data_IF_359938770044
#
_entry.id   IF_359938770044
#
_cell.length_a   1.000
_cell.length_b   1.000
_cell.length_c   1.000
_cell.angle_alpha   90.00
_cell.angle_beta   90.00
_cell.angle_gamma   90.00
#
_symmetry.space_group_name_H-M   'P 1'
#
loop_
_entity.id
_entity.type
_entity.pdbx_description
1 polymer ?
#
# COMPACT_ATOMS: atom_id res chain seq x y z
N UNK A 1 -29.16 19.94 47.71
CA UNK A 1 -29.03 18.54 46.94
C UNK A 1 -28.44 18.09 45.53
N UNK A 2 -27.34 18.29 45.01
CA UNK A 2 -26.91 18.29 44.60
C UNK A 2 -25.54 17.45 44.38
N UNK A 3 -24.75 16.28 44.02
CA UNK A 3 -24.04 14.96 44.31
C UNK A 3 -24.67 13.92 43.61
N UNK A 4 -23.52 13.78 42.75
CA UNK A 4 -23.25 12.48 42.14
C UNK A 4 -24.05 12.31 40.72
N UNK A 5 -23.17 12.84 40.02
CA UNK A 5 -22.83 11.93 38.29
C UNK A 5 -21.66 12.61 37.82
N UNK A 6 -20.32 12.39 37.79
CA UNK A 6 -18.98 12.17 37.21
C UNK A 6 -18.24 11.02 37.69
N UNK A 7 -18.04 10.22 37.08
CA UNK A 7 -17.44 9.23 36.83
C UNK A 7 -17.93 7.95 36.00
N UNK A 8 -17.58 7.87 34.47
CA UNK A 8 -18.19 6.77 33.62
C UNK A 8 -18.22 6.81 32.60
N UNK A 9 -16.90 8.04 31.77
CA UNK A 9 -17.12 8.06 30.65
C UNK A 9 -15.30 8.13 30.16
N UNK A 10 -14.70 7.65 31.22
CA UNK A 10 -12.82 7.56 30.88
C UNK A 10 -12.55 6.53 30.77
N UNK A 11 -13.12 4.90 30.54
CA UNK A 11 -12.89 3.96 30.30
C UNK A 11 -12.74 2.59 29.08
N UNK A 12 -13.79 3.33 28.35
CA UNK A 12 -14.23 3.05 26.91
C UNK A 12 -13.46 3.28 26.04
N UNK A 13 -12.55 3.96 25.83
CA UNK A 13 -11.84 4.54 24.60
C UNK A 13 -10.08 4.26 24.88
N UNK A 14 -9.68 3.19 25.58
CA UNK A 14 -8.16 3.26 25.69
C UNK A 14 -8.28 1.83 25.32
N UNK A 15 -9.64 1.09 25.27
CA UNK A 15 -9.29 -0.81 24.96
C UNK A 15 -9.69 -1.11 23.41
N UNK A 16 -10.19 -0.28 22.58
CA UNK A 16 -10.16 -0.48 20.89
C UNK A 16 -8.96 -0.10 20.22
N UNK A 17 -8.28 0.85 20.82
CA UNK A 17 -6.96 1.32 20.00
C UNK A 17 -6.11 0.14 19.79
N UNK A 18 -5.69 -0.61 20.89
CA UNK A 18 -4.44 -1.54 21.09
C UNK A 18 -5.45 -3.09 20.03
N UNK A 19 -6.03 -3.05 19.90
CA UNK A 19 -7.01 -4.17 18.93
C UNK A 19 -6.45 -4.13 17.50
N UNK A 20 -6.03 -3.17 16.93
CA UNK A 20 -5.64 -2.60 15.54
C UNK A 20 -4.44 -2.76 14.95
N UNK A 21 -3.50 -2.88 15.86
CA UNK A 21 -2.21 -3.25 15.96
C UNK A 21 -1.76 -4.62 15.34
N UNK A 22 -2.42 -5.47 16.31
CA UNK A 22 -2.49 -6.84 15.84
C UNK A 22 -2.66 -7.44 14.75
N UNK A 23 -3.53 -7.21 13.76
CA UNK A 23 -3.99 -7.91 12.73
C UNK A 23 -3.42 -7.50 11.19
N UNK A 24 -2.39 -6.42 11.58
CA UNK A 24 -1.57 -6.19 10.25
C UNK A 24 -0.05 -6.85 10.01
N UNK A 25 -0.16 -7.64 11.33
CA UNK A 25 1.92 -7.95 11.35
C UNK A 25 1.90 -9.58 10.95
N UNK A 26 1.00 -10.29 10.49
CA UNK A 26 1.31 -11.65 9.71
C UNK A 26 2.59 -11.51 8.61
N UNK A 27 3.80 -11.46 9.42
CA UNK A 27 4.85 -11.31 7.91
C UNK A 27 4.50 -13.27 8.30
N UNK A 28 4.82 -13.98 7.64
CA UNK A 28 5.13 -15.00 7.64
C UNK A 28 6.64 -15.10 7.75
N UNK A 29 7.17 -15.50 8.90
CA UNK A 29 8.67 -16.08 8.80
C UNK A 29 8.36 -17.01 8.57
N UNK A 30 8.58 -17.69 7.12
CA UNK A 30 9.60 -18.94 7.22
C UNK A 30 10.61 -19.47 8.09
N UNK A 31 10.57 -19.96 8.87
CA UNK A 31 11.81 -20.94 9.51
C UNK A 31 12.79 -21.14 8.69
N UNK A 32 13.84 -20.49 8.07
CA UNK A 32 14.84 -21.33 7.46
C UNK A 32 15.76 -21.73 8.65
N UNK A 33 15.16 -23.42 8.33
CA UNK A 33 16.16 -24.61 8.87
C UNK A 33 17.72 -24.03 8.92
N UNK A 34 18.81 -23.93 9.62
CA UNK A 34 19.83 -23.96 9.53
C UNK A 34 20.88 -25.37 9.53
N UNK A 35 20.83 -26.19 8.77
CA UNK A 35 21.34 -27.24 8.89
C UNK A 35 21.28 -27.69 7.56
N UNK A 36 22.41 -27.19 6.08
CA UNK A 36 23.08 -28.14 5.35
C UNK A 36 24.34 -27.18 4.70
N UNK A 37 25.31 -27.64 5.36
CA UNK A 37 26.77 -26.84 4.90
C UNK A 37 27.14 -27.86 3.65
N UNK A 38 28.14 -26.78 2.50
CA UNK A 38 28.89 -27.73 2.27
C UNK A 38 27.98 -28.24 0.90
N UNK A 39 27.87 -27.37 -0.24
CA UNK A 39 28.22 -27.51 -1.95
C UNK A 39 27.39 -26.28 -2.39
N UNK A 40 27.29 -25.53 -1.99
CA UNK A 40 26.23 -24.38 -2.77
C UNK A 40 27.12 -23.11 -2.92
N UNK A 41 28.57 -23.09 -2.91
CA UNK A 41 29.42 -22.04 -2.67
C UNK A 41 29.99 -21.41 -4.21
N UNK A 42 29.49 -22.25 -5.14
CA UNK A 42 30.11 -22.05 -6.63
C UNK A 42 28.98 -21.66 -7.81
N UNK A 43 27.69 -21.72 -7.40
CA UNK A 43 26.51 -21.46 -8.01
C UNK A 43 26.53 -19.65 -8.24
N UNK A 44 27.19 -19.05 -6.67
CA UNK A 44 27.08 -17.67 -6.29
C UNK A 44 27.54 -16.71 -7.41
N UNK A 45 28.21 -17.17 -8.26
CA UNK A 45 29.01 -16.35 -9.32
C UNK A 45 28.37 -15.81 -10.74
N UNK A 46 27.18 -16.89 -11.40
CA UNK A 46 25.99 -16.10 -12.41
C UNK A 46 25.71 -15.10 -11.90
N UNK A 47 26.09 -13.93 -12.59
CA UNK A 47 25.55 -12.47 -12.99
C UNK A 47 24.07 -12.77 -13.04
N UNK A 48 23.19 -12.77 -11.68
CA UNK A 48 22.09 -12.52 -11.86
C UNK A 48 21.72 -10.83 -12.49
N UNK A 49 21.03 -10.66 -13.82
CA UNK A 49 20.35 -9.66 -13.93
C UNK A 49 19.34 -9.04 -12.92
N UNK A 50 19.26 -9.56 -12.08
CA UNK A 50 18.14 -9.22 -11.12
C UNK A 50 18.74 -7.99 -10.04
N UNK A 51 18.43 -7.32 -10.35
CA UNK A 51 18.78 -6.07 -8.81
C UNK A 51 19.04 -6.26 -7.46
N UNK A 52 20.15 -5.99 -7.36
CA UNK A 52 20.55 -6.46 -5.74
C UNK A 52 19.40 -5.25 -5.03
N UNK A 53 18.67 -5.79 -3.94
CA UNK A 53 17.71 -4.69 -3.10
C UNK A 53 18.72 -4.04 -2.67
N UNK A 54 18.14 -3.17 -2.85
CA UNK A 54 19.00 -1.90 -1.42
C UNK A 54 18.17 -1.68 -0.46
N UNK A 55 19.05 -2.88 0.25
CA UNK A 55 18.80 -2.97 1.87
C UNK A 55 18.45 -1.88 2.48
N UNK A 56 19.58 -0.77 2.59
CA UNK A 56 19.43 0.34 3.02
C UNK A 56 17.97 1.49 2.86
N UNK A 57 17.59 0.81 2.24
CA UNK A 57 16.02 1.35 1.97
C UNK A 57 14.72 1.07 2.67
N UNK A 58 14.64 -0.29 2.75
CA UNK A 58 13.73 -1.38 3.05
C UNK A 58 13.01 -1.20 4.27
N UNK A 59 14.00 -0.52 5.24
CA UNK A 59 13.64 -0.03 6.49
C UNK A 59 12.69 1.12 6.44
N UNK A 60 13.53 1.96 6.01
CA UNK A 60 12.60 3.47 5.31
C UNK A 60 11.33 3.22 4.94
N UNK A 61 11.40 2.19 3.78
CA UNK A 61 9.82 1.86 3.47
C UNK A 61 8.99 1.52 4.02
N UNK A 62 9.54 -0.10 4.72
CA UNK A 62 8.43 -0.30 5.77
C UNK A 62 7.81 0.72 6.63
N UNK A 63 8.89 1.41 7.32
CA UNK A 63 8.50 2.11 8.41
C UNK A 63 7.13 3.49 7.75
N UNK A 64 7.46 3.98 6.31
CA UNK A 64 6.70 4.75 5.57
C UNK A 64 5.39 3.90 5.56
N UNK A 65 5.20 2.67 5.41
CA UNK A 65 3.95 2.05 5.04
C UNK A 65 3.00 1.97 6.16
N UNK A 66 3.68 1.41 7.10
CA UNK A 66 3.18 1.93 8.49
C UNK A 66 2.83 3.19 8.92
N UNK A 67 3.38 4.34 8.86
CA UNK A 67 3.12 5.48 9.18
C UNK A 67 1.74 5.74 8.11
N UNK A 68 1.59 5.44 6.75
CA UNK A 68 0.80 5.73 5.79
C UNK A 68 -0.87 4.57 6.78
N UNK A 69 -0.33 3.90 7.04
CA UNK A 69 -2.16 2.85 8.07
C UNK A 69 -2.24 3.67 9.01
N UNK A 70 -1.30 4.29 9.82
CA UNK A 70 -1.73 4.98 11.02
C UNK A 70 -2.30 6.42 10.84
N UNK A 71 -1.75 7.32 9.23
CA UNK A 71 -2.36 8.18 9.15
C UNK A 71 -3.67 8.16 8.30
N UNK A 72 -3.98 6.96 7.50
CA UNK A 72 -5.52 7.14 6.85
C UNK A 72 -6.10 5.84 7.18
N UNK A 73 -6.25 5.32 7.91
CA UNK A 73 -7.15 4.37 8.69
C UNK A 73 -8.08 4.06 8.17
N UNK A 74 -8.97 5.09 7.54
CA UNK A 74 -10.20 4.84 7.01
C UNK A 74 -10.39 4.20 5.58
N UNK A 75 -9.39 4.51 4.89
CA UNK A 75 -8.95 3.60 3.65
C UNK A 75 -8.12 3.25 3.22
N UNK A 76 -7.49 2.50 4.18
CA UNK A 76 -6.06 1.56 4.00
C UNK A 76 -6.67 0.46 4.49
N UNK A 77 -6.36 -0.46 3.59
CA UNK A 77 -6.82 -2.11 4.04
C UNK A 77 -5.66 -2.48 4.22
N UNK A 78 -4.60 -2.74 3.74
CA UNK A 78 -3.58 -3.51 3.94
C UNK A 78 -2.57 -2.64 3.37
N UNK A 79 -1.55 -2.91 3.97
CA UNK A 79 -0.12 -2.63 3.19
C UNK A 79 1.01 -3.85 3.68
N UNK A 80 1.45 -3.96 2.08
CA UNK A 80 2.40 -5.00 2.04
C UNK A 80 3.44 -4.65 1.09
N UNK A 81 4.35 -5.69 1.57
CA UNK A 81 6.01 -5.55 0.63
C UNK A 81 5.89 -6.36 0.10
N UNK A 82 5.97 -6.19 -1.93
CA UNK A 82 6.34 -6.97 -2.90
C UNK A 82 7.65 -7.54 -2.69
N UNK A 83 7.75 -9.20 -3.64
CA UNK A 83 9.01 -9.56 -3.83
C UNK A 83 9.98 -8.59 -4.45
N UNK A 84 9.47 -7.57 -5.11
CA UNK A 84 11.18 -6.71 -5.65
C UNK A 84 11.32 -5.35 -4.97
N UNK A 85 10.50 -5.93 -3.06
CA UNK A 85 11.10 -4.64 -2.21
C UNK A 85 10.25 -3.40 -2.49
N UNK A 86 9.14 -3.55 -3.30
CA UNK A 86 8.03 -2.26 -3.50
C UNK A 86 7.22 -2.18 -2.54
N UNK A 87 6.90 -0.89 -1.88
CA UNK A 87 5.77 -0.88 -1.04
C UNK A 87 4.15 -0.92 -1.84
N UNK A 88 3.20 -2.03 -1.60
CA UNK A 88 1.86 -2.10 -1.82
C UNK A 88 1.02 -1.42 -0.80
N UNK A 89 0.17 -0.79 -1.20
CA UNK A 89 -1.00 -0.51 -0.66
C UNK A 89 -2.79 -0.94 -1.07
N UNK A 90 -3.16 -1.33 -0.55
CA UNK A 90 -4.30 -1.62 -0.57
C UNK A 90 -5.71 -1.22 0.05
N UNK A 91 -6.24 -0.08 -0.66
CA UNK A 91 -7.04 0.59 -0.74
C UNK A 91 -8.62 0.35 -0.98
N UNK A 92 -9.63 0.87 -0.09
CA UNK A 92 -10.83 1.27 -0.31
C UNK A 92 -11.05 1.86 -1.68
N UNK A 93 -12.52 1.57 -2.77
CA UNK A 93 -12.56 2.58 -3.78
C UNK A 93 -13.03 3.75 -3.35
N UNK A 94 -13.54 4.29 -2.43
CA UNK A 94 -14.02 5.31 -1.77
C UNK A 94 -12.52 6.37 -1.55
N UNK A 95 -12.00 5.86 -1.46
CA UNK A 95 -10.80 6.49 -0.72
C UNK A 95 -9.28 6.54 -1.69
N UNK A 96 -9.50 6.50 -2.94
CA UNK A 96 -9.07 6.65 -4.04
C UNK A 96 -8.38 8.02 -4.06
N UNK A 97 -9.24 9.19 -4.39
CA UNK A 97 -9.03 9.80 -3.92
C UNK A 97 -8.16 10.95 -3.46
N UNK A 98 -8.89 10.85 -1.81
CA UNK A 98 -7.98 11.38 -0.94
C UNK A 98 -6.76 10.62 -0.19
N UNK A 99 -6.64 9.46 -0.55
CA UNK A 99 -5.32 9.06 -0.65
C UNK A 99 -4.28 9.46 -1.33
N UNK A 100 -4.74 9.16 -2.79
CA UNK A 100 -4.10 10.08 -3.63
C UNK A 100 -3.34 11.58 -3.67
N UNK A 101 -4.57 12.02 -3.07
CA UNK A 101 -4.24 13.58 -2.86
C UNK A 101 -3.38 13.38 -1.65
N UNK A 102 -3.46 12.79 -0.75
CA UNK A 102 -2.08 12.90 0.42
C UNK A 102 -1.44 12.67 0.26
N UNK A 103 -0.86 11.35 -0.97
CA UNK A 103 0.53 10.56 -1.18
C UNK A 103 1.03 11.79 -2.21
N UNK A 104 0.56 12.78 -3.11
CA UNK A 104 1.04 14.00 -3.61
C UNK A 104 1.42 15.17 -2.86
N UNK A 105 0.55 15.21 -2.18
CA UNK A 105 1.05 17.10 -1.15
C UNK A 105 1.17 16.74 0.23
N UNK A 106 1.79 15.50 0.81
CA UNK A 106 1.88 15.33 2.18
C UNK A 106 3.31 15.59 1.84
N UNK A 107 4.29 16.23 2.89
CA UNK A 107 5.85 16.66 3.10
C UNK A 107 6.61 15.05 3.23
N UNK A 108 5.57 14.47 3.90
CA UNK A 108 6.68 13.15 4.26
C UNK A 108 6.72 12.03 2.95
N UNK A 109 5.78 12.23 1.82
CA UNK A 109 5.34 11.40 0.75
C UNK A 109 5.59 11.75 -0.56
N UNK A 110 5.41 12.99 -0.92
CA UNK A 110 5.31 13.65 -2.43
C UNK A 110 5.60 13.10 -3.46
N UNK A 111 4.64 11.88 -3.51
CA UNK A 111 4.84 10.97 -4.57
C UNK A 111 4.18 11.88 -5.68
N UNK A 112 4.87 12.69 -6.48
CA UNK A 112 4.70 14.05 -7.44
C UNK A 112 4.13 13.13 -8.78
N UNK A 113 4.77 12.04 -9.39
CA UNK A 113 4.96 11.79 -10.63
C UNK A 113 3.64 10.07 -10.67
N UNK A 114 2.63 10.07 -11.51
CA UNK A 114 2.14 8.95 -11.89
C UNK A 114 2.77 8.12 -12.83
N UNK A 115 3.23 7.26 -12.48
CA UNK A 115 4.25 6.57 -13.39
C UNK A 115 3.11 5.61 -14.36
N UNK A 116 2.34 4.91 -14.01
CA UNK A 116 1.39 4.10 -14.88
C UNK A 116 -0.09 3.79 -13.81
N UNK A 117 -0.97 3.84 -14.55
CA UNK A 117 -2.46 3.44 -14.05
C UNK A 117 -2.77 2.37 -14.85
N UNK A 118 -2.86 1.35 -14.30
CA UNK A 118 -3.92 -0.27 -15.09
C UNK A 118 -4.65 -0.15 -14.23
N UNK A 119 -5.25 -1.35 -14.96
CA UNK A 119 -6.66 -2.27 -14.38
C UNK A 119 -5.86 -3.68 -14.79
N UNK A 120 -6.29 -4.93 -13.73
CA UNK A 120 -5.98 -6.11 -13.98
C UNK A 120 -7.66 -6.60 -13.66
N UNK A 121 -7.84 -7.82 -14.73
CA UNK A 121 -9.22 -8.63 -14.39
C UNK A 121 -8.79 -9.80 -14.07
N UNK A 122 -9.86 -9.86 -12.89
CA UNK A 122 -9.55 -11.26 -12.11
C UNK A 122 -10.86 -11.79 -11.71
N UNK A 123 -11.49 -12.89 -12.64
CA UNK A 123 -12.50 -13.21 -12.54
C UNK A 123 -12.79 -13.71 -11.52
N UNK A 124 -11.82 -14.30 -10.73
CA UNK A 124 -11.76 -15.27 -9.71
C UNK A 124 -11.93 -14.95 -8.50
N UNK A 125 -12.43 -13.76 -8.22
CA UNK A 125 -12.37 -12.55 -6.98
C UNK A 125 -14.29 -11.94 -7.29
N UNK A 126 -14.75 -11.74 -6.47
CA UNK A 126 -15.97 -11.16 -5.93
C UNK A 126 -16.04 -9.72 -6.85
N UNK A 127 -14.66 -9.19 -6.43
CA UNK A 127 -14.51 -7.75 -7.53
C UNK A 127 -13.69 -8.53 -8.39
N UNK A 128 -13.91 -8.23 -9.20
CA UNK A 128 -13.68 -8.56 -10.66
C UNK A 128 -11.86 -7.64 -11.19
N UNK A 129 -12.26 -6.56 -10.95
CA UNK A 129 -11.53 -5.37 -11.55
C UNK A 129 -10.73 -5.00 -10.63
N UNK A 130 -8.98 -4.86 -10.58
CA UNK A 130 -8.25 -4.66 -9.50
C UNK A 130 -7.45 -3.23 -10.18
N UNK A 131 -7.95 -2.05 -9.81
CA UNK A 131 -7.05 -0.94 -10.40
C UNK A 131 -5.94 -1.17 -9.77
N UNK A 132 -4.63 -0.15 -10.89
CA UNK A 132 -3.35 -0.12 -9.81
C UNK A 132 -2.92 1.10 -10.60
N UNK A 133 -2.56 1.93 -9.28
CA UNK A 133 -1.81 2.91 -9.41
C UNK A 133 -0.26 3.34 -9.03
N UNK A 134 0.81 2.90 -9.92
CA UNK A 134 2.21 3.11 -9.91
C UNK A 134 2.90 4.68 -9.59
N UNK A 135 3.22 5.16 -8.59
CA UNK A 135 3.29 6.17 -7.94
C UNK A 135 5.06 6.32 -8.48
N UNK A 136 5.75 7.64 -7.94
CA UNK A 136 6.86 7.83 -7.98
C UNK A 136 7.05 8.83 -7.38
N UNK A 137 8.00 9.22 -6.10
CA UNK A 137 8.46 10.28 -5.54
C UNK A 137 10.21 10.54 -5.74
N UNK A 138 10.47 11.26 -6.73
CA UNK A 138 11.55 12.05 -6.77
C UNK A 138 12.26 12.10 -5.80
N UNK A 139 11.66 13.00 -4.88
CA UNK A 139 12.70 13.26 -3.66
C UNK A 139 13.06 12.07 -2.38
N UNK A 140 12.46 11.16 -2.04
CA UNK A 140 13.10 9.99 -1.46
C UNK A 140 13.46 8.96 -2.53
N UNK A 141 13.15 8.79 -3.71
CA UNK A 141 13.45 7.66 -4.39
C UNK A 141 13.16 6.39 -4.34
N UNK A 142 11.43 7.20 -4.05
CA UNK A 142 11.08 5.94 -3.34
C UNK A 142 9.83 5.07 -4.34
N UNK A 143 9.33 4.10 -4.61
CA UNK A 143 8.11 3.79 -5.65
C UNK A 143 7.01 2.99 -4.89
N UNK A 144 5.65 3.38 -4.82
CA UNK A 144 4.50 2.87 -4.48
C UNK A 144 3.50 2.36 -5.42
N UNK A 145 2.73 1.30 -4.88
CA UNK A 145 1.75 0.99 -5.66
C UNK A 145 0.66 0.82 -4.81
N UNK A 146 -0.30 1.22 -5.32
CA UNK A 146 -1.67 1.64 -4.56
C UNK A 146 -2.67 0.63 -5.44
N UNK A 147 -3.47 -0.18 -4.90
CA UNK A 147 -4.23 -0.69 -5.41
C UNK A 147 -5.43 -0.70 -5.18
N UNK A 148 -6.32 -0.51 -5.95
CA UNK A 148 -7.86 -0.80 -5.09
C UNK A 148 -8.91 -1.42 -5.90
N UNK A 149 -9.79 -2.28 -5.75
CA UNK A 149 -10.78 -2.91 -6.34
C UNK A 149 -12.50 -2.42 -7.04
N UNK A 150 -12.70 -2.98 -7.97
CA UNK A 150 -14.31 -2.64 -8.06
C UNK A 150 -14.87 -3.48 -8.86
N UNK A 151 -15.83 -3.70 -9.41
CA UNK A 151 -16.68 -4.27 -9.97
C UNK A 151 -17.23 -3.95 -11.37
N UNK A 152 -17.96 -4.34 -12.28
CA UNK A 152 -18.63 -3.56 -13.50
C UNK A 152 -19.20 -2.67 -13.29
N UNK A 153 -20.30 -2.92 -12.46
CA UNK A 153 -21.38 -1.77 -11.82
C UNK A 153 -20.61 -0.23 -11.39
N UNK A 154 -19.85 -0.74 -10.44
CA UNK A 154 -19.62 0.66 -9.59
C UNK A 154 -18.56 1.61 -10.43
N UNK A 155 -18.75 2.83 -10.61
CA UNK A 155 -18.23 3.94 -11.14
C UNK A 155 -17.07 4.10 -10.14
N UNK A 156 -15.61 4.08 -10.22
CA UNK A 156 -14.72 4.76 -10.19
C UNK A 156 -14.16 5.99 -10.02
N UNK A 157 -14.25 7.07 -9.19
CA UNK A 157 -13.89 8.31 -9.15
C UNK A 157 -12.63 8.46 -10.08
N UNK A 158 -12.66 9.73 -10.95
CA UNK A 158 -11.32 10.16 -11.79
C UNK A 158 -10.07 11.01 -10.59
N UNK A 159 -9.47 10.72 -10.94
CA UNK A 159 -7.54 10.97 -10.67
C UNK A 159 -7.09 12.17 -11.15
N UNK A 160 -7.77 12.71 -12.58
CA UNK A 160 -7.15 13.63 -13.39
C UNK A 160 -6.92 14.75 -12.89
N UNK A 161 -7.98 15.13 -11.82
CA UNK A 161 -7.51 16.20 -10.93
C UNK A 161 -6.51 15.99 -10.04
N UNK A 162 -6.20 15.37 -9.89
CA UNK A 162 -4.68 15.01 -8.95
C UNK A 162 -3.44 14.93 -9.63
N UNK A 163 -3.62 14.09 -10.88
CA UNK A 163 -2.64 13.81 -11.82
C UNK A 163 -3.37 14.00 -13.25
N UNK A 164 -2.63 15.18 -13.73
CA UNK A 164 -3.34 15.22 -15.26
C UNK A 164 -2.54 14.30 -16.35
N UNK A 165 -1.62 13.22 -16.20
CA UNK A 165 -1.43 12.17 -16.75
C UNK A 165 -2.46 11.02 -16.49
N UNK A 166 -3.08 11.01 -15.97
CA UNK A 166 -3.79 9.94 -15.49
C UNK A 166 -5.10 10.13 -16.86
N UNK A 167 -5.20 11.26 -17.05
CA UNK A 167 -6.02 11.39 -18.51
C UNK A 167 -6.14 10.44 -19.32
N UNK A 168 -5.00 9.77 -19.93
CA UNK A 168 -5.12 9.19 -21.03
C UNK A 168 -5.13 7.91 -20.54
N UNK A 169 -4.21 7.20 -19.40
CA UNK A 169 -4.50 6.30 -18.79
C UNK A 169 -5.93 5.68 -18.62
N UNK A 170 -6.76 6.46 -17.62
CA UNK A 170 -8.12 6.13 -17.67
C UNK A 170 -9.24 6.04 -18.85
N UNK A 171 -8.71 6.74 -20.19
CA UNK A 171 -9.28 5.82 -21.06
C UNK A 171 -8.87 5.06 -21.85
N UNK A 172 -7.49 4.36 -21.70
CA UNK A 172 -6.78 3.32 -21.87
C UNK A 172 -7.96 2.22 -21.23
N UNK A 173 -8.17 2.23 -19.61
CA UNK A 173 -8.64 1.78 -19.17
C UNK A 173 -9.90 1.50 -19.55
N UNK A 174 -10.60 2.85 -19.83
CA UNK A 174 -12.07 2.39 -20.11
C UNK A 174 -12.41 1.81 -21.72
N UNK A 175 -11.23 1.69 -22.47
CA UNK A 175 -11.75 1.10 -23.84
C UNK A 175 -11.13 -0.59 -23.85
N UNK A 176 -10.41 -0.74 -22.87
CA UNK A 176 -9.63 -2.35 -22.63
C UNK A 176 -10.97 -2.96 -21.49
N UNK A 177 -11.53 -2.14 -20.65
CA UNK A 177 -12.40 -3.10 -19.65
C UNK A 177 -14.19 -2.17 -19.22
#
# INVERSE_FOLDING_TARGET
MAFFIKNSFKSLAQSSCISISKRYLSISSTLRNPQTTTEAEDESQRSSIVRKSFHDNLDSVRSFGQYLAECLPKYVQKVQMTAQDELEILIAPSGIRPTLSFLRDHHNSQYTILADLTALDVPSRPYRFELVYNLLSLRFNNRIRVKSYTDELTPVDSVVSIFKAANWYEREVWDMF
#
